data_IF_272829195583
#
_entry.id   IF_272829195583
#
_cell.length_a   1.000
_cell.length_b   1.000
_cell.length_c   1.000
_cell.angle_alpha   90.00
_cell.angle_beta   90.00
_cell.angle_gamma   90.00
#
_symmetry.space_group_name_H-M   'P 1'
#
loop_
_entity.id
_entity.type
_entity.pdbx_description
1 polymer ?
#
# COMPACT_ATOMS: atom_id res chain seq x y z
N UNK A 1 45.53 11.95 26.71
CA UNK A 1 45.71 10.57 27.00
C UNK A 1 43.81 10.34 26.91
N UNK A 2 43.20 10.91 28.28
CA UNK A 2 41.73 10.41 28.52
C UNK A 2 40.83 11.28 27.38
N UNK A 3 40.90 12.12 26.68
CA UNK A 3 40.51 13.00 25.76
C UNK A 3 40.24 12.22 24.33
N UNK A 4 41.83 11.17 24.28
CA UNK A 4 41.83 10.81 23.07
C UNK A 4 41.02 8.98 22.97
N UNK A 5 40.71 8.50 24.17
CA UNK A 5 40.02 7.71 24.99
C UNK A 5 38.42 7.89 24.33
N UNK A 6 38.30 8.77 25.15
CA UNK A 6 37.02 9.23 25.00
C UNK A 6 36.42 9.51 23.41
N UNK A 7 37.01 10.07 22.66
CA UNK A 7 37.12 10.19 21.30
C UNK A 7 36.68 8.86 20.68
N UNK A 8 37.70 7.78 20.89
CA UNK A 8 37.95 6.32 20.42
C UNK A 8 36.70 5.92 20.77
N UNK A 9 36.36 5.45 21.64
CA UNK A 9 34.71 4.82 22.64
C UNK A 9 33.62 5.32 21.58
N UNK A 10 33.64 6.84 21.53
CA UNK A 10 32.15 7.46 20.92
C UNK A 10 32.08 7.21 19.62
N UNK A 11 33.59 7.19 19.06
CA UNK A 11 33.82 6.86 17.44
C UNK A 11 33.37 5.66 16.98
N UNK A 12 33.65 4.60 17.69
CA UNK A 12 33.47 3.06 17.87
C UNK A 12 32.02 2.68 18.14
N UNK A 13 31.18 3.72 19.17
CA UNK A 13 30.10 3.04 19.29
C UNK A 13 29.27 3.39 18.30
N UNK A 14 28.71 4.89 17.56
CA UNK A 14 28.91 5.45 17.05
C UNK A 14 28.63 4.91 14.90
N UNK A 15 29.63 4.84 14.97
CA UNK A 15 30.29 4.15 13.60
C UNK A 15 29.95 2.55 13.58
N UNK A 16 29.94 1.85 14.91
CA UNK A 16 28.65 0.57 14.76
C UNK A 16 27.66 0.25 14.68
N UNK A 17 26.72 2.08 15.79
CA UNK A 17 25.00 2.12 15.37
C UNK A 17 24.68 2.58 13.92
N UNK A 18 25.56 2.80 13.02
CA UNK A 18 25.34 3.30 11.69
C UNK A 18 25.75 2.13 10.86
N UNK A 19 26.51 0.98 11.02
CA UNK A 19 26.63 -0.09 10.72
C UNK A 19 25.57 -1.17 10.33
N UNK A 20 24.99 -1.35 11.60
CA UNK A 20 23.80 -1.96 12.32
C UNK A 20 22.84 -1.62 11.42
N UNK A 21 22.47 -0.47 11.32
CA UNK A 21 21.48 0.41 10.39
C UNK A 21 21.23 0.00 9.15
N UNK A 22 22.23 -0.86 8.56
CA UNK A 22 22.07 -0.70 7.23
C UNK A 22 21.11 -1.44 6.87
N UNK A 23 20.40 -0.86 5.67
CA UNK A 23 18.95 -1.85 4.99
C UNK A 23 19.19 -3.25 4.73
N UNK A 24 18.41 -3.75 5.33
CA UNK A 24 18.15 -5.49 4.98
C UNK A 24 16.97 -5.03 4.62
N UNK A 25 16.57 -5.48 3.08
CA UNK A 25 15.59 -5.42 2.71
C UNK A 25 14.48 -4.09 2.17
N UNK A 26 13.51 -4.09 1.22
CA UNK A 26 12.85 -2.90 0.82
C UNK A 26 12.17 -1.61 1.73
N UNK A 27 12.08 -1.95 2.95
CA UNK A 27 11.05 -1.08 3.84
C UNK A 27 12.31 0.00 4.75
N UNK A 28 13.53 0.69 3.91
CA UNK A 28 13.87 1.93 5.59
C UNK A 28 12.75 2.89 5.13
N UNK A 29 12.85 3.62 6.54
CA UNK A 29 12.17 4.81 6.53
C UNK A 29 12.90 5.83 6.34
N UNK A 30 12.59 7.36 5.73
CA UNK A 30 13.54 8.27 5.29
C UNK A 30 14.38 8.69 6.70
N UNK A 31 13.36 8.31 7.87
CA UNK A 31 14.40 8.78 8.69
C UNK A 31 15.51 7.83 9.33
N UNK A 32 15.51 6.52 9.03
CA UNK A 32 16.10 5.26 9.44
C UNK A 32 17.68 5.86 8.57
N UNK A 33 17.34 6.01 7.37
CA UNK A 33 18.82 6.19 6.24
C UNK A 33 19.02 7.64 6.69
N UNK A 34 18.53 8.96 7.14
CA UNK A 34 19.15 9.78 7.83
C UNK A 34 19.87 9.78 9.22
N UNK A 35 19.14 8.84 9.79
CA UNK A 35 20.32 8.49 11.23
C UNK A 35 21.31 8.00 11.28
N UNK A 36 21.02 7.12 9.94
CA UNK A 36 22.67 6.25 9.72
C UNK A 36 23.42 7.32 9.42
N UNK A 37 23.00 8.04 8.26
CA UNK A 37 24.07 9.23 7.44
C UNK A 37 24.69 9.73 9.17
N UNK A 38 23.96 10.52 9.89
CA UNK A 38 24.32 11.40 11.06
C UNK A 38 25.02 10.69 11.88
N UNK A 39 24.90 9.19 12.22
CA UNK A 39 25.77 8.64 13.12
C UNK A 39 27.24 8.41 12.18
N UNK A 40 27.38 8.40 10.91
CA UNK A 40 28.58 7.84 10.35
C UNK A 40 29.39 9.10 10.20
N UNK A 41 28.79 10.39 9.84
CA UNK A 41 29.55 11.57 9.86
C UNK A 41 30.10 11.81 11.79
N UNK A 42 29.26 11.72 12.29
CA UNK A 42 29.64 12.07 13.73
C UNK A 42 30.92 11.29 14.19
N UNK A 43 30.82 9.76 13.97
CA UNK A 43 31.58 8.79 14.22
C UNK A 43 33.17 9.19 13.49
N UNK A 44 32.84 9.56 12.34
CA UNK A 44 34.20 10.00 11.41
C UNK A 44 34.56 11.59 12.22
N UNK A 45 33.79 12.25 12.39
CA UNK A 45 34.63 13.51 13.40
C UNK A 45 35.27 13.28 15.11
N UNK A 46 34.80 12.00 15.08
CA UNK A 46 35.23 11.83 16.56
C UNK A 46 36.34 10.88 15.99
N UNK A 47 36.97 9.98 14.76
CA UNK A 47 38.21 9.63 14.83
C UNK A 47 39.39 10.68 14.06
N UNK A 48 38.93 11.66 13.30
CA UNK A 48 39.48 12.69 13.22
C UNK A 48 39.98 13.43 14.45
N UNK A 49 39.49 14.18 15.02
CA UNK A 49 39.52 14.48 16.80
C UNK A 49 40.65 13.72 17.48
N UNK A 50 40.10 12.01 17.29
CA UNK A 50 41.57 11.28 17.89
C UNK A 50 42.66 11.29 17.40
N UNK A 51 42.96 11.60 16.57
CA UNK A 51 43.97 11.70 15.59
C UNK A 51 44.78 13.12 15.43
N UNK A 52 44.05 14.00 15.71
CA UNK A 52 44.32 15.43 15.83
C UNK A 52 44.97 15.04 17.17
N UNK A 53 44.38 14.54 18.07
CA UNK A 53 45.00 14.39 19.53
C UNK A 53 46.11 13.92 19.68
N UNK A 54 46.64 13.06 18.70
CA UNK A 54 47.66 12.47 18.98
C UNK A 54 49.13 13.08 18.10
N UNK A 55 48.35 13.79 17.53
CA UNK A 55 50.47 14.93 16.44
C UNK A 55 50.75 15.60 17.56
N UNK A 56 51.75 15.95 17.12
CA UNK A 56 52.77 16.68 18.49
C UNK A 56 52.59 17.91 17.90
N UNK A 57 52.46 18.97 18.28
CA UNK A 57 52.26 20.65 18.30
C UNK A 57 50.74 21.01 17.30
N UNK A 58 50.16 20.28 17.78
CA UNK A 58 48.62 20.37 17.24
C UNK A 58 47.84 22.06 18.37
N UNK A 59 46.14 22.10 17.72
CA UNK A 59 45.88 23.01 18.47
C UNK A 59 44.85 22.80 19.95
N UNK A 60 45.01 21.83 20.78
CA UNK A 60 44.97 21.50 21.71
C UNK A 60 45.67 22.09 23.10
N UNK A 61 45.67 23.27 23.02
CA UNK A 61 46.03 23.60 24.43
C UNK A 61 45.17 23.51 25.27
N UNK A 62 45.61 22.65 26.15
CA UNK A 62 44.55 21.98 27.33
C UNK A 62 44.30 22.90 28.73
N UNK A 63 45.25 23.78 28.64
CA UNK A 63 45.88 24.96 29.78
C UNK A 63 44.53 25.91 29.33
N UNK A 64 43.92 26.22 27.90
CA UNK A 64 42.79 27.41 27.92
C UNK A 64 41.95 26.58 27.45
N UNK A 65 40.68 26.29 28.53
CA UNK A 65 39.33 26.02 27.92
C UNK A 65 38.76 26.75 26.96
N UNK A 66 39.43 27.17 26.26
CA UNK A 66 38.63 28.37 25.01
C UNK A 66 39.19 27.97 23.53
N UNK A 67 40.11 26.45 23.46
CA UNK A 67 40.12 25.91 22.35
C UNK A 67 39.21 25.54 21.38
N UNK A 68 39.31 26.37 20.31
CA UNK A 68 38.43 26.33 19.13
C UNK A 68 37.93 24.73 18.30
N UNK A 69 38.66 23.70 19.31
CA UNK A 69 38.90 22.30 19.11
C UNK A 69 37.03 22.14 19.72
N UNK A 70 37.50 22.44 21.25
CA UNK A 70 36.36 22.00 22.28
C UNK A 70 35.32 22.78 21.48
N UNK A 71 35.14 23.95 20.94
CA UNK A 71 34.16 24.99 20.60
C UNK A 71 33.38 23.77 19.45
N UNK A 72 34.41 23.79 18.18
CA UNK A 72 33.32 23.12 17.52
C UNK A 72 32.92 21.91 18.14
N UNK A 73 33.41 20.96 18.30
CA UNK A 73 32.68 19.60 19.63
C UNK A 73 31.85 19.46 19.94
N UNK A 74 31.43 20.61 20.93
CA UNK A 74 30.22 21.12 20.98
C UNK A 74 29.23 21.36 20.07
N UNK A 75 29.17 22.56 19.26
CA UNK A 75 28.05 22.76 18.40
C UNK A 75 28.25 21.44 17.30
N UNK A 76 29.08 20.78 17.36
CA UNK A 76 28.67 19.15 16.31
C UNK A 76 28.00 18.39 16.82
N UNK A 77 28.13 17.85 17.99
CA UNK A 77 27.38 17.24 19.06
C UNK A 77 25.92 17.76 19.64
N UNK A 78 25.83 19.04 19.59
CA UNK A 78 24.84 19.51 19.66
C UNK A 78 23.49 19.52 18.43
N UNK A 79 24.67 19.95 17.04
CA UNK A 79 24.00 18.95 15.86
C UNK A 79 23.31 17.98 15.93
N UNK A 80 24.24 17.06 15.95
CA UNK A 80 24.13 15.68 16.12
C UNK A 80 22.98 15.25 16.85
N UNK A 81 22.79 15.68 18.19
CA UNK A 81 22.04 15.50 19.18
C UNK A 81 20.23 15.97 18.08
N UNK A 82 20.61 17.37 17.67
CA UNK A 82 19.13 17.87 17.32
C UNK A 82 18.71 16.75 16.05
N UNK A 83 19.68 16.16 15.07
CA UNK A 83 19.62 15.61 14.06
C UNK A 83 18.78 14.52 14.04
N UNK A 84 19.60 13.83 14.79
CA UNK A 84 18.88 12.83 16.07
C UNK A 84 17.81 12.95 16.29
N UNK A 85 17.23 13.66 17.07
CA UNK A 85 15.96 13.58 17.60
C UNK A 85 15.17 13.77 16.50
N UNK A 86 15.62 14.80 15.27
CA UNK A 86 14.48 14.89 14.29
C UNK A 86 14.28 13.77 13.56
N UNK A 87 15.29 13.27 12.98
CA UNK A 87 15.30 11.68 12.58
C UNK A 87 14.73 10.52 13.62
N UNK A 88 14.36 10.27 14.59
CA UNK A 88 13.79 9.93 15.56
C UNK A 88 12.45 11.02 14.95
N UNK A 89 11.92 11.66 15.35
CA UNK A 89 10.98 12.04 15.45
C UNK A 89 10.17 11.64 14.13
N UNK A 90 10.52 11.69 13.09
CA UNK A 90 10.41 11.09 11.57
C UNK A 90 9.91 9.76 11.43
N UNK A 91 10.67 9.23 12.20
CA UNK A 91 10.40 7.74 11.92
C UNK A 91 9.39 7.65 12.64
N UNK A 92 8.95 8.03 13.98
CA UNK A 92 7.80 7.69 15.00
C UNK A 92 6.79 8.00 14.08
N UNK A 93 6.49 9.62 13.33
CA UNK A 93 5.68 9.97 12.80
C UNK A 93 4.87 9.38 11.61
N UNK A 94 6.15 8.27 11.07
CA UNK A 94 6.08 7.59 9.73
C UNK A 94 5.33 6.18 10.06
N UNK A 95 5.67 5.53 11.30
CA UNK A 95 5.16 4.22 11.43
C UNK A 95 4.08 4.35 11.85
N UNK A 96 3.10 5.54 12.64
CA UNK A 96 2.02 5.82 13.16
C UNK A 96 0.93 6.15 11.95
N UNK A 97 1.63 7.03 11.11
CA UNK A 97 0.66 6.95 9.86
C UNK A 97 0.81 5.99 9.15
N UNK A 98 1.68 4.97 8.94
CA UNK A 98 1.11 3.94 8.61
C UNK A 98 0.58 3.05 9.05
N UNK A 99 0.23 2.71 10.60
CA UNK A 99 -0.38 1.53 11.39
C UNK A 99 -1.52 2.52 11.20
N UNK A 100 -1.79 4.17 11.47
CA UNK A 100 -3.68 4.61 11.58
C UNK A 100 -3.95 4.18 9.66
N UNK A 101 -3.34 4.01 8.62
CA UNK A 101 -3.67 3.44 7.91
C UNK A 101 -3.70 2.45 7.56
N UNK A 102 -2.87 1.51 8.02
CA UNK A 102 -3.80 -0.21 8.24
C UNK A 102 -4.88 -0.52 9.25
N UNK A 103 -4.92 0.68 10.06
CA UNK A 103 -6.20 0.28 11.00
C UNK A 103 -7.40 1.02 10.37
N UNK A 104 -7.59 1.70 9.36
CA UNK A 104 -8.42 1.80 8.26
C UNK A 104 -9.30 1.05 7.39
N UNK A 105 -10.17 0.95 7.76
CA UNK A 105 -11.15 -0.59 7.05
C UNK A 105 -11.74 -0.26 5.43
N UNK A 106 -11.69 1.32 5.58
CA UNK A 106 -11.77 1.33 3.72
C UNK A 106 -10.90 2.88 2.95
N UNK A 107 -11.24 2.36 2.05
CA UNK A 107 -10.54 3.16 1.10
C UNK A 107 -10.26 4.60 0.60
N UNK A 108 -9.74 5.33 1.23
CA UNK A 108 -9.62 6.68 1.47
C UNK A 108 -10.61 7.61 -0.01
N UNK A 109 -10.21 6.88 -1.16
CA UNK A 109 -10.58 7.68 -2.42
C UNK A 109 -11.90 7.44 -2.27
N UNK A 110 -12.47 5.98 -2.47
CA UNK A 110 -14.07 5.07 -2.74
C UNK A 110 -14.66 5.34 -1.62
N UNK A 111 -14.19 5.37 -0.67
CA UNK A 111 -15.02 4.52 0.85
C UNK A 111 -15.74 3.44 1.05
N UNK A 112 -15.43 2.30 -0.23
CA UNK A 112 -15.78 1.08 -0.16
C UNK A 112 -14.44 0.47 1.18
N UNK A 113 -14.43 -0.80 1.08
CA UNK A 113 -13.71 -1.56 2.11
C UNK A 113 -12.47 -1.68 1.33
N UNK A 114 -10.97 -1.45 1.84
CA UNK A 114 -10.00 -1.83 1.44
C UNK A 114 -9.90 -3.49 1.48
N UNK A 115 -8.86 -3.61 0.81
CA UNK A 115 -8.48 -5.23 1.14
C UNK A 115 -8.24 -6.19 2.29
N UNK A 116 -7.92 -5.27 2.64
CA UNK A 116 -7.62 -6.32 4.15
C UNK A 116 -8.98 -6.35 5.18
N UNK A 117 -9.69 -5.37 4.94
CA UNK A 117 -11.30 -5.30 5.25
C UNK A 117 -12.02 -6.16 4.69
N UNK A 118 -12.19 -6.22 3.66
CA UNK A 118 -12.36 -7.27 2.72
C UNK A 118 -11.99 -9.26 3.27
N UNK A 119 -10.83 -9.00 3.52
CA UNK A 119 -10.44 -10.08 3.56
C UNK A 119 -11.25 -10.82 5.44
N UNK A 120 -10.92 -9.85 5.73
CA UNK A 120 -11.37 -9.92 7.76
C UNK A 120 -13.22 -10.36 7.35
N UNK A 121 -14.10 -9.55 6.63
CA UNK A 121 -14.96 -9.43 6.55
C UNK A 121 -15.67 -10.62 5.81
N UNK A 122 -15.19 -11.29 4.89
CA UNK A 122 -15.38 -12.28 4.08
C UNK A 122 -15.46 -13.50 4.58
N UNK A 123 -14.77 -13.79 5.78
CA UNK A 123 -14.79 -14.64 7.00
C UNK A 123 -16.27 -14.86 7.54
N UNK A 124 -16.84 -14.07 7.87
CA UNK A 124 -17.84 -13.69 8.89
C UNK A 124 -19.21 -14.11 7.40
N UNK A 125 -18.74 -13.63 6.48
CA UNK A 125 -19.65 -13.53 5.29
C UNK A 125 -19.90 -15.20 4.42
N UNK A 126 -18.82 -16.15 4.68
CA UNK A 126 -18.61 -17.06 4.56
C UNK A 126 -19.18 -18.35 5.13
N UNK A 127 -19.38 -18.12 6.41
CA UNK A 127 -20.48 -18.65 7.40
C UNK A 127 -21.80 -18.81 6.77
N UNK A 128 -22.19 -18.54 6.26
CA UNK A 128 -23.65 -17.79 5.70
C UNK A 128 -24.26 -18.27 4.46
N UNK A 129 -22.77 -19.05 3.55
CA UNK A 129 -23.19 -19.52 2.31
C UNK A 129 -23.58 -21.33 2.75
N UNK A 130 -24.51 -21.45 1.72
CA UNK A 130 -24.96 -22.16 1.45
C UNK A 130 -25.62 -22.90 0.47
N UNK A 131 -25.98 -24.07 -0.23
CA UNK A 131 -26.88 -24.41 -1.69
C UNK A 131 -28.18 -23.90 -1.26
N UNK A 132 -28.88 -23.37 -0.43
CA UNK A 132 -29.76 -22.52 -0.03
C UNK A 132 -29.59 -21.18 -0.22
N UNK A 133 -28.64 -20.71 -0.06
CA UNK A 133 -28.17 -19.08 0.00
C UNK A 133 -26.45 -18.94 -0.43
N UNK A 134 -26.41 -19.29 -1.85
CA UNK A 134 -25.29 -19.51 -3.09
C UNK A 134 -24.70 -18.11 -2.58
N UNK A 135 -23.22 -17.73 -2.97
CA UNK A 135 -22.41 -16.96 -2.80
C UNK A 135 -22.39 -16.41 -4.16
N UNK A 136 -21.94 -15.23 -4.65
CA UNK A 136 -21.45 -14.76 -5.70
C UNK A 136 -19.85 -13.40 -5.73
N UNK A 137 -18.89 -14.21 -6.03
CA UNK A 137 -17.65 -13.13 -6.11
C UNK A 137 -17.92 -12.46 -7.50
N UNK A 138 -18.25 -10.73 -7.76
CA UNK A 138 -17.99 -9.82 -8.82
C UNK A 138 -15.93 -9.59 -8.22
N UNK A 139 -15.57 -9.39 -9.62
CA UNK A 139 -14.04 -9.51 -9.72
C UNK A 139 -13.97 -8.39 -10.60
N UNK A 140 -13.99 -6.87 -10.77
CA UNK A 140 -14.20 -5.64 -11.53
C UNK A 140 -13.13 -5.17 -11.72
N UNK A 141 -12.77 -4.84 -13.31
CA UNK A 141 -11.84 -4.10 -13.38
C UNK A 141 -12.02 -2.70 -14.75
N UNK A 142 -11.38 -1.83 -14.48
CA UNK A 142 -12.02 -0.58 -15.39
C UNK A 142 -10.96 -1.08 -16.38
N UNK A 143 -11.70 -1.09 -17.72
CA UNK A 143 -10.73 -1.24 -19.26
C UNK A 143 -10.43 0.00 -19.64
N UNK A 144 -8.88 -0.12 -19.52
CA UNK A 144 -8.08 1.14 -20.73
C UNK A 144 -8.04 2.41 -19.28
N UNK A 145 -8.12 1.95 -18.30
CA UNK A 145 -8.04 3.28 -17.10
C UNK A 145 -6.56 4.16 -17.38
N UNK A 146 -5.59 3.13 -17.61
CA UNK A 146 -3.84 3.85 -17.62
C UNK A 146 -4.25 5.00 -18.83
N UNK A 147 -4.56 4.52 -20.13
CA UNK A 147 -5.15 5.55 -20.79
C UNK A 147 -5.66 6.82 -20.72
N UNK A 148 -7.11 6.45 -19.84
CA UNK A 148 -7.30 7.60 -18.81
C UNK A 148 -6.04 8.76 -18.02
N UNK A 149 -5.32 8.11 -17.56
CA UNK A 149 -4.18 8.51 -16.72
C UNK A 149 -3.70 9.21 -17.66
N UNK A 150 -2.75 8.25 -18.56
CA UNK A 150 -1.92 9.26 -19.40
C UNK A 150 -2.40 10.20 -20.18
N UNK A 151 -3.86 10.45 -20.54
CA UNK A 151 -3.81 11.77 -21.74
C UNK A 151 -4.79 12.49 -20.58
N UNK A 152 -5.74 12.15 -19.67
CA UNK A 152 -6.44 13.21 -18.74
C UNK A 152 -5.95 13.33 -17.90
N UNK A 153 -4.25 12.89 -17.24
CA UNK A 153 -3.98 12.61 -15.92
C UNK A 153 -4.63 12.05 -14.53
N UNK A 154 -4.22 11.88 -13.78
CA UNK A 154 -4.60 10.91 -12.67
C UNK A 154 -6.10 11.51 -11.63
N UNK A 155 -6.30 12.59 -11.61
CA UNK A 155 -6.92 13.22 -10.82
C UNK A 155 -8.66 13.01 -12.04
N UNK A 156 -8.39 12.57 -13.49
CA UNK A 156 -9.10 12.03 -13.99
C UNK A 156 -9.71 10.62 -13.97
N UNK A 157 -8.85 10.08 -13.88
CA UNK A 157 -8.81 8.58 -13.49
C UNK A 157 -9.63 8.36 -11.88
N UNK A 158 -8.96 9.22 -10.46
CA UNK A 158 -9.63 9.40 -9.45
C UNK A 158 -11.13 9.20 -9.78
N UNK A 159 -11.77 10.41 -10.65
CA UNK A 159 -13.20 10.41 -11.07
C UNK A 159 -13.76 9.45 -11.08
N UNK A 160 -13.62 8.41 -12.10
CA UNK A 160 -13.89 7.42 -12.43
C UNK A 160 -13.85 6.67 -11.13
N UNK A 161 -12.95 6.46 -10.59
CA UNK A 161 -12.91 5.57 -9.41
C UNK A 161 -13.47 5.69 -8.17
N UNK A 162 -14.28 7.38 -8.23
CA UNK A 162 -15.37 7.39 -7.02
C UNK A 162 -16.69 6.73 -7.76
N UNK A 163 -16.91 7.71 -9.00
CA UNK A 163 -17.83 7.26 -9.44
C UNK A 163 -18.48 5.67 -10.04
N UNK A 164 -17.40 4.98 -10.08
CA UNK A 164 -17.45 3.24 -9.95
C UNK A 164 -17.98 2.76 -8.62
N UNK A 165 -17.55 3.54 -7.89
CA UNK A 165 -17.45 3.29 -6.08
C UNK A 165 -19.50 3.34 -5.67
N UNK A 166 -19.32 4.75 -6.38
CA UNK A 166 -20.77 5.33 -6.07
C UNK A 166 -22.05 4.44 -6.60
N UNK A 167 -21.80 4.15 -7.19
CA UNK A 167 -22.50 3.10 -8.67
C UNK A 167 -23.09 1.80 -7.79
N UNK A 168 -21.45 1.49 -7.26
CA UNK A 168 -21.59 0.09 -6.61
C UNK A 168 -22.79 0.31 -5.41
N UNK A 169 -21.96 1.14 -4.29
CA UNK A 169 -22.94 1.46 -3.23
C UNK A 169 -23.97 1.40 -3.27
N UNK A 170 -24.84 2.42 -4.57
CA UNK A 170 -26.55 2.67 -4.74
C UNK A 170 -26.96 1.40 -4.94
N UNK A 171 -26.38 0.36 -6.04
CA UNK A 171 -27.02 -1.00 -6.23
C UNK A 171 -27.13 -2.12 -5.50
N UNK A 172 -25.54 -2.22 -4.39
CA UNK A 172 -25.92 -2.97 -3.33
C UNK A 172 -26.58 -3.20 -2.05
N UNK A 173 -27.34 -4.56 -2.36
CA UNK A 173 -28.09 -5.24 -1.31
C UNK A 173 -27.32 -4.55 0.27
N UNK A 174 -27.83 -4.64 1.52
CA UNK A 174 -27.27 -4.46 2.46
C UNK A 174 -26.30 -5.27 3.04
N UNK A 175 -26.45 -6.47 2.99
CA UNK A 175 -25.40 -7.74 3.00
C UNK A 175 -24.30 -7.91 2.07
N UNK A 176 -24.13 -7.33 0.90
CA UNK A 176 -23.33 -7.48 0.01
C UNK A 176 -22.11 -6.81 1.00
N UNK A 177 -20.70 -7.36 0.28
CA UNK A 177 -19.37 -6.29 0.87
C UNK A 177 -18.62 -6.19 -1.04
N UNK A 178 -18.50 -4.67 -0.70
CA UNK A 178 -17.53 -4.01 -1.98
C UNK A 178 -16.81 -3.88 -1.42
N UNK A 179 -15.11 -3.80 -2.02
CA UNK A 179 -13.84 -3.30 -1.79
C UNK A 179 -13.52 -2.68 -2.84
N UNK A 180 -12.16 -2.08 -2.61
CA UNK A 180 -11.29 -1.48 -3.49
C UNK A 180 -9.88 -2.65 -3.57
N UNK A 181 -9.79 -3.45 -4.43
CA UNK A 181 -8.24 -4.11 -3.94
C UNK A 181 -6.91 -3.21 -4.35
N UNK A 182 -7.13 -1.85 -5.41
CA UNK A 182 -6.04 -1.16 -5.70
C UNK A 182 -6.27 -0.97 -7.49
N UNK A 183 -4.87 0.12 -7.18
CA UNK A 183 -5.60 0.67 -8.50
C UNK A 183 -7.52 0.96 -9.05
N UNK A 184 -7.10 -0.28 -10.40
CA UNK A 184 -8.64 0.35 -10.59
C UNK A 184 -9.08 -1.63 -10.89
N UNK A 185 -9.17 -1.82 -9.70
CA UNK A 185 -9.63 -3.29 -9.48
C UNK A 185 -10.75 -3.53 -7.96
N UNK A 186 -11.60 -3.56 -8.25
CA UNK A 186 -12.74 -3.38 -7.50
C UNK A 186 -13.23 -5.29 -6.97
N UNK A 187 -13.85 -5.63 -5.94
CA UNK A 187 -14.77 -6.94 -5.38
C UNK A 187 -15.84 -6.71 -5.05
N UNK A 188 -16.93 -7.50 -5.01
CA UNK A 188 -17.89 -7.74 -4.51
C UNK A 188 -18.53 -8.67 -4.60
N UNK A 189 -18.78 -9.45 -3.11
CA UNK A 189 -19.37 -10.66 -2.44
C UNK A 189 -20.95 -10.34 -2.33
N UNK A 190 -21.98 -10.86 -2.80
CA UNK A 190 -23.27 -11.36 -2.96
C UNK A 190 -23.43 -12.70 -2.27
N UNK A 191 -24.82 -12.29 -1.08
CA UNK A 191 -25.19 -13.34 -0.52
C UNK A 191 -26.98 -13.74 -1.50
N UNK A 192 -27.13 -14.93 -1.37
CA UNK A 192 -28.26 -15.29 -1.89
C UNK A 192 -28.41 -14.91 -3.32
N UNK A 193 -27.51 -15.09 -4.37
CA UNK A 193 -26.88 -14.61 -5.88
C UNK A 193 -27.07 -15.87 -6.94
N UNK A 194 -28.25 -15.27 -7.76
CA UNK A 194 -28.24 -16.43 -8.93
C UNK A 194 -27.31 -15.63 -9.73
N UNK A 195 -27.39 -16.35 -10.83
CA UNK A 195 -26.38 -15.98 -12.43
C UNK A 195 -27.06 -15.12 -12.78
N UNK A 196 -28.97 -15.01 -13.03
CA UNK A 196 -29.10 -13.63 -13.74
C UNK A 196 -29.24 -12.63 -12.97
N UNK A 197 -29.06 -12.64 -11.28
CA UNK A 197 -29.19 -11.68 -10.37
C UNK A 197 -27.77 -11.21 -10.42
N UNK A 198 -27.12 -11.88 -11.11
CA UNK A 198 -24.87 -11.43 -10.62
C UNK A 198 -24.89 -10.79 -12.63
N UNK A 199 -25.60 -11.20 -13.83
CA UNK A 199 -26.19 -10.81 -14.68
C UNK A 199 -26.43 -9.47 -14.94
N UNK A 200 -27.73 -9.20 -14.40
CA UNK A 200 -28.32 -7.67 -14.03
C UNK A 200 -27.40 -6.85 -13.13
N UNK A 201 -26.88 -7.27 -12.01
CA UNK A 201 -25.89 -6.38 -11.35
C UNK A 201 -24.62 -6.10 -12.38
N UNK A 202 -24.02 -6.51 -12.45
CA UNK A 202 -22.99 -6.55 -13.48
C UNK A 202 -23.02 -5.85 -14.60
N UNK A 203 -24.26 -6.44 -15.65
CA UNK A 203 -24.96 -5.24 -17.06
C UNK A 203 -25.61 -4.36 -16.59
N UNK A 204 -25.86 -3.80 -15.09
CA UNK A 204 -26.18 -2.17 -15.05
C UNK A 204 -24.91 -1.55 -14.78
N UNK A 205 -24.18 -2.28 -13.87
CA UNK A 205 -22.78 -1.08 -13.74
C UNK A 205 -21.56 -0.92 -15.17
N UNK A 206 -21.71 -2.05 -16.15
CA UNK A 206 -21.37 -1.79 -16.95
C UNK A 206 -22.04 -0.36 -18.10
N UNK A 207 -23.41 -0.52 -17.84
CA UNK A 207 -24.23 0.26 -19.04
C UNK A 207 -23.95 1.97 -18.26
N UNK A 208 -24.11 1.82 -16.90
CA UNK A 208 -23.98 2.98 -16.37
C UNK A 208 -22.65 4.12 -16.08
N UNK A 209 -21.72 3.02 -16.17
CA UNK A 209 -20.06 3.34 -15.97
C UNK A 209 -19.67 3.88 -17.36
N UNK A 210 -20.16 2.65 -18.39
CA UNK A 210 -19.91 3.36 -19.54
C UNK A 210 -20.22 4.97 -20.25
N UNK A 211 -21.60 4.90 -19.71
CA UNK A 211 -22.16 6.26 -20.11
C UNK A 211 -21.58 7.40 -19.34
N UNK A 212 -21.27 7.22 -18.05
CA UNK A 212 -20.59 8.05 -17.29
C UNK A 212 -19.20 8.54 -18.43
N UNK A 213 -18.24 7.25 -17.83
CA UNK A 213 -17.00 7.73 -18.55
C UNK A 213 -17.38 8.52 -20.12
N UNK A 214 -17.69 8.22 -21.09
CA UNK A 214 -18.00 8.72 -21.92
C UNK A 214 -18.17 10.41 -22.42
N UNK A 215 -19.18 10.51 -20.82
CA UNK A 215 -19.36 11.87 -20.93
C UNK A 215 -17.99 12.64 -20.08
N UNK A 216 -18.06 11.93 -19.51
CA UNK A 216 -16.70 12.77 -18.62
C UNK A 216 -15.20 12.45 -18.95
N UNK A 217 -14.56 12.00 -20.00
CA UNK A 217 -13.54 11.41 -19.79
C UNK A 217 -13.30 10.62 -21.29
N UNK A 218 -13.12 11.51 -22.51
CA UNK A 218 -13.29 11.00 -23.93
C UNK A 218 -12.20 10.77 -24.41
N UNK A 219 -12.34 9.64 -24.78
CA UNK A 219 -10.93 9.15 -25.39
C UNK A 219 -10.74 8.24 -26.57
N UNK A 220 -9.91 8.14 -27.30
CA UNK A 220 -9.74 7.06 -28.23
C UNK A 220 -10.59 5.40 -28.52
N UNK A 221 -10.47 4.96 -27.40
CA UNK A 221 -10.60 3.62 -26.99
C UNK A 221 -11.87 3.46 -26.04
N UNK A 222 -13.34 2.98 -26.28
CA UNK A 222 -14.11 3.36 -24.87
C UNK A 222 -13.81 2.73 -23.38
N UNK A 223 -14.08 3.58 -22.46
CA UNK A 223 -14.09 2.93 -20.95
C UNK A 223 -15.23 2.28 -20.03
N UNK A 224 -14.41 1.07 -20.06
CA UNK A 224 -15.79 0.03 -19.83
C UNK A 224 -15.39 -0.38 -18.61
N UNK A 225 -16.30 -1.42 -18.71
CA UNK A 225 -15.55 -2.69 -17.36
C UNK A 225 -15.31 -3.96 -17.68
N UNK A 226 -15.00 -4.57 -17.64
CA UNK A 226 -14.51 -6.20 -17.38
C UNK A 226 -15.04 -6.85 -16.32
N UNK A 227 -15.98 -7.71 -16.07
CA UNK A 227 -16.31 -8.49 -14.98
C UNK A 227 -15.92 -9.96 -14.89
N UNK A 228 -15.38 -10.73 -13.87
CA UNK A 228 -15.33 -12.00 -13.17
C UNK A 228 -15.78 -12.28 -12.47
N UNK A 229 -16.59 -13.61 -12.52
CA UNK A 229 -17.72 -14.06 -11.95
C UNK A 229 -17.31 -15.22 -11.27
N UNK A 230 -17.63 -15.50 -9.76
CA UNK A 230 -17.14 -17.05 -9.32
C UNK A 230 -18.50 -17.06 -8.47
N UNK A 231 -19.25 -17.96 -8.70
CA UNK A 231 -20.64 -18.61 -8.39
C UNK A 231 -20.34 -19.76 -7.45
N UNK A 232 -20.69 -19.73 -5.82
CA UNK A 232 -20.26 -20.35 -4.90
C UNK A 232 -21.61 -20.94 -4.30
N UNK A 233 -21.47 -22.24 -3.75
CA UNK A 233 -22.53 -22.83 -2.47
C UNK A 233 -22.56 -23.59 -1.51
N UNK A 234 -20.54 -23.09 -1.66
CA UNK A 234 -20.29 -24.14 -0.32
C UNK A 234 -19.19 -22.81 0.17
N UNK A 235 -19.13 -22.90 1.71
CA UNK A 235 -17.77 -22.16 1.68
C UNK A 235 -16.47 -22.38 1.22
N UNK A 236 -16.14 -21.55 0.67
CA UNK A 236 -14.55 -21.38 -0.07
C UNK A 236 -13.53 -21.24 1.30
N UNK A 237 -12.33 -22.01 0.86
CA UNK A 237 -11.30 -22.25 1.35
C UNK A 237 -10.64 -20.97 1.63
N UNK A 238 -10.53 -19.24 1.08
CA UNK A 238 -10.16 -18.36 1.07
C UNK A 238 -10.83 -17.33 0.24
N UNK A 239 -10.57 -16.40 0.87
CA UNK A 239 -11.09 -15.24 -0.08
C UNK A 239 -9.94 -15.10 -1.28
N UNK A 240 -8.90 -15.40 -1.05
CA UNK A 240 -7.79 -15.81 -2.00
C UNK A 240 -7.79 -16.31 -3.06
N UNK A 241 -8.71 -18.09 -2.82
CA UNK A 241 -8.87 -18.61 -3.58
C UNK A 241 -10.17 -18.18 -4.65
N UNK A 242 -11.11 -17.34 -4.26
CA UNK A 242 -12.18 -17.16 -5.15
C UNK A 242 -11.53 -15.86 -5.84
N UNK A 243 -10.98 -14.92 -5.42
CA UNK A 243 -10.39 -13.98 -6.40
C UNK A 243 -9.60 -14.52 -7.42
N UNK A 244 -8.20 -15.50 -7.26
CA UNK A 244 -7.63 -16.48 -8.11
C UNK A 244 -8.30 -17.15 -9.39
N UNK A 245 -9.69 -17.60 -8.73
CA UNK A 245 -10.61 -17.95 -10.04
C UNK A 245 -11.04 -17.28 -10.56
N UNK A 246 -11.44 -16.05 -9.75
CA UNK A 246 -11.89 -14.70 -10.19
C UNK A 246 -11.54 -14.00 -11.32
N UNK A 247 -10.41 -14.21 -11.17
CA UNK A 247 -8.67 -13.29 -12.41
C UNK A 247 -9.08 -13.98 -13.69
N UNK A 248 -9.50 -15.65 -13.12
CA UNK A 248 -9.14 -16.08 -14.70
C UNK A 248 -10.26 -16.31 -15.46
N UNK A 249 -11.60 -16.04 -14.84
CA UNK A 249 -12.70 -15.27 -15.58
C UNK A 249 -12.94 -14.21 -16.43
N UNK A 250 -11.91 -13.28 -15.44
CA UNK A 250 -11.59 -11.62 -15.76
C UNK A 250 -11.13 -11.45 -17.10
N UNK A 251 -9.68 -12.25 -16.88
CA UNK A 251 -8.84 -12.32 -17.63
C UNK A 251 -9.09 -12.88 -19.29
N UNK A 252 -10.40 -13.99 -19.05
CA UNK A 252 -10.88 -14.07 -20.68
C UNK A 252 -11.91 -12.94 -21.04
N UNK A 253 -12.50 -11.86 -19.99
CA UNK A 253 -13.62 -10.82 -20.09
C UNK A 253 -12.37 -10.40 -21.31
N UNK A 254 -11.16 -9.75 -20.40
CA UNK A 254 -10.52 -8.78 -21.11
C UNK A 254 -9.67 -9.16 -22.58
N UNK A 255 -10.06 -10.52 -22.72
CA UNK A 255 -8.81 -11.14 -23.96
C UNK A 255 -10.42 -11.21 -25.46
N UNK A 256 -11.51 -11.78 -24.63
CA UNK A 256 -12.70 -11.58 -25.82
C UNK A 256 -12.91 -10.25 -25.96
N UNK A 257 -12.52 -9.19 -26.01
CA UNK A 257 -12.66 -7.71 -26.47
C UNK A 257 -12.76 -6.96 -25.50
N UNK A 258 -12.86 -6.91 -24.17
CA UNK A 258 -13.40 -6.31 -22.66
C UNK A 258 -15.00 -5.69 -22.99
N UNK A 259 -15.13 -4.86 -22.01
CA UNK A 259 -16.34 -4.70 -21.81
C UNK A 259 -17.47 -6.15 -21.39
N UNK A 260 -17.51 -6.77 -20.83
CA UNK A 260 -18.21 -8.25 -20.41
C UNK A 260 -18.19 -8.48 -19.62
N UNK A 261 -18.78 -9.61 -19.16
CA UNK A 261 -19.34 -10.56 -18.16
C UNK A 261 -18.83 -11.84 -18.67
N UNK A 262 -17.80 -12.53 -17.69
CA UNK A 262 -17.10 -13.87 -18.26
C UNK A 262 -17.50 -14.59 -16.34
N UNK A 263 -17.86 -15.55 -16.80
CA UNK A 263 -18.30 -16.97 -15.25
C UNK A 263 -17.28 -17.95 -15.25
N UNK A 264 -16.50 -18.57 -13.95
CA UNK A 264 -15.59 -19.06 -14.10
C UNK A 264 -16.26 -20.77 -14.65
N UNK A 265 -15.59 -21.31 -15.45
CA UNK A 265 -16.12 -22.54 -15.97
C UNK A 265 -15.89 -23.81 -14.86
N UNK A 266 -17.05 -23.79 -13.99
CA UNK A 266 -17.39 -25.03 -13.71
C UNK A 266 -16.56 -26.32 -14.14
N UNK A 267 -15.43 -27.15 -13.98
CA UNK A 267 -15.63 -28.34 -14.22
C UNK A 267 -16.80 -29.40 -14.41
N UNK A 268 -17.02 -29.80 -15.58
CA UNK A 268 -18.22 -30.27 -15.37
C UNK A 268 -17.86 -31.82 -14.96
N UNK A 269 -17.63 -32.06 -13.80
CA UNK A 269 -17.54 -33.31 -12.97
C UNK A 269 -18.25 -33.99 -11.85
N UNK A 270 -19.70 -32.64 -11.93
CA UNK A 270 -20.41 -33.22 -11.10
C UNK A 270 -21.88 -33.11 -11.41
N UNK A 271 -22.19 -33.27 -12.85
CA UNK A 271 -23.72 -33.69 -13.07
C UNK A 271 -23.91 -35.01 -13.60
N UNK A 272 -23.29 -36.09 -12.91
CA UNK A 272 -23.58 -36.86 -12.84
C UNK A 272 -23.52 -37.66 -11.35
N UNK A 273 -24.10 -37.48 -10.24
CA UNK A 273 -24.49 -38.14 -9.32
C UNK A 273 -25.92 -37.66 -9.10
#
# INVERSE_FOLDING_TARGET
>A
MMLMVNSLLVAALTLKASFLLRPHGKSLSVGAVQLRYVLLVHGLFYVAKAVIAITPGTLIDLATFGGMIIQISLVEGAMAIMLIALSMTGTVRYRREERIARLAARDPLTALYNRRALEVRAGHFFKDVSPAQPGALLLIDIDNFKLVNDLHGHIAGDRLLIALSEMIRTVLPERALAARLGGDEFVILLSGASSERVMELGGFLREQFQQYASKTVPTPHAVTLSIGVNLFDQPPASLAALIEQGDVALYQSKRSGRDSIRFVERPMADLNQ
#
